data_IF_932220175648
#
_entry.id   IF_932220175648
#
_cell.length_a   1.000
_cell.length_b   1.000
_cell.length_c   1.000
_cell.angle_alpha   90.00
_cell.angle_beta   90.00
_cell.angle_gamma   90.00
#
_symmetry.space_group_name_H-M   'P 1'
#
loop_
_entity.id
_entity.type
_entity.pdbx_description
1 polymer ?
#
# COMPACT_ATOMS: atom_id res chain seq x y z
N UNK A 1 4.40 10.37 -0.24
CA UNK A 1 6.01 10.71 -0.90
C UNK A 1 5.57 11.55 -1.90
N UNK A 2 6.64 12.45 -2.38
CA UNK A 2 6.79 12.95 -3.73
C UNK A 2 7.26 12.15 -4.73
N UNK A 3 8.80 11.71 -4.06
CA UNK A 3 9.10 10.47 -5.42
C UNK A 3 9.37 8.81 -4.42
N UNK A 4 8.82 8.21 -4.88
CA UNK A 4 8.51 6.54 -4.58
C UNK A 4 8.83 5.31 -5.15
N UNK A 5 9.55 4.68 -5.37
CA UNK A 5 9.70 3.39 -6.70
C UNK A 5 8.46 2.60 -6.68
N UNK A 6 8.22 1.74 -5.33
CA UNK A 6 7.10 1.24 -4.76
C UNK A 6 6.04 1.57 -3.94
N UNK A 7 6.76 2.02 -2.64
CA UNK A 7 5.37 2.00 -1.68
C UNK A 7 6.09 0.99 -0.58
N UNK A 8 6.92 0.09 -0.42
CA UNK A 8 7.51 -1.01 0.73
C UNK A 8 6.97 -0.28 2.10
N UNK A 9 7.11 1.11 2.77
CA UNK A 9 6.64 1.57 3.45
C UNK A 9 5.15 1.65 4.06
N UNK A 10 4.04 1.39 2.91
CA UNK A 10 3.11 1.05 2.97
C UNK A 10 2.64 -0.26 3.60
N UNK A 11 3.18 -1.53 2.41
CA UNK A 11 2.93 -2.57 2.81
C UNK A 11 3.32 -3.32 4.25
N UNK A 12 4.58 -2.35 5.04
CA UNK A 12 4.68 -2.93 6.62
C UNK A 12 4.13 -2.46 7.25
N UNK A 13 3.53 -1.26 7.23
CA UNK A 13 2.58 -0.44 8.17
C UNK A 13 1.04 -1.02 7.61
N UNK A 14 0.66 -1.55 6.92
CA UNK A 14 -0.40 -2.79 6.46
C UNK A 14 -0.45 -3.94 7.35
N UNK A 15 0.62 -4.26 7.00
CA UNK A 15 1.17 -5.53 7.62
C UNK A 15 1.69 -5.92 8.99
N UNK A 16 1.79 -4.29 9.49
CA UNK A 16 1.75 -4.42 11.32
C UNK A 16 0.21 -3.68 11.30
N UNK A 17 -0.58 -3.34 11.00
CA UNK A 17 -2.37 -3.43 11.26
C UNK A 17 -2.00 -1.71 11.85
N UNK A 18 -0.76 -1.02 10.87
CA UNK A 18 -1.42 0.77 11.22
C UNK A 18 -1.90 1.29 10.17
N UNK A 19 -2.27 2.43 10.55
CA UNK A 19 -2.79 2.75 9.75
C UNK A 19 -2.31 3.99 8.64
N UNK A 20 -2.74 3.92 7.21
CA UNK A 20 -1.94 4.54 6.76
C UNK A 20 -2.59 5.72 5.78
N UNK A 21 -1.69 7.16 5.76
CA UNK A 21 -1.48 7.95 4.93
C UNK A 21 -0.45 8.47 3.75
N UNK A 22 -1.28 8.44 2.64
CA UNK A 22 0.38 8.71 1.83
C UNK A 22 -0.59 9.33 0.53
N UNK A 23 0.40 9.50 -0.69
CA UNK A 23 -0.06 10.34 -1.41
C UNK A 23 -0.80 9.63 -2.59
N UNK A 24 -1.72 10.45 -3.52
CA UNK A 24 -2.41 9.92 -4.22
C UNK A 24 -1.60 9.93 -5.33
N UNK A 25 -0.44 9.92 -5.60
CA UNK A 25 0.41 9.66 -6.95
C UNK A 25 1.21 8.94 -7.19
N UNK A 26 1.85 8.56 -8.35
CA UNK A 26 2.89 7.74 -8.29
C UNK A 26 2.06 6.32 -8.19
N UNK A 27 3.20 5.23 -7.41
CA UNK A 27 2.75 3.83 -7.22
C UNK A 27 1.95 3.72 -5.85
N UNK A 28 1.62 5.21 -5.11
CA UNK A 28 1.18 5.04 -4.02
C UNK A 28 -0.41 4.27 -4.04
N UNK A 29 -1.27 5.27 -4.75
CA UNK A 29 -2.53 4.61 -5.02
C UNK A 29 -2.61 2.52 -5.06
N UNK A 30 -1.74 2.13 -6.08
CA UNK A 30 -1.71 0.84 -6.87
C UNK A 30 -1.66 0.14 -5.53
N UNK A 31 -0.44 1.09 -4.84
CA UNK A 31 0.10 -0.58 -3.78
C UNK A 31 -0.39 -0.57 -2.54
N UNK A 32 -1.07 0.79 -2.24
CA UNK A 32 -1.95 1.23 -0.71
C UNK A 32 -3.11 0.53 -0.91
N UNK A 33 -3.66 0.47 -2.11
CA UNK A 33 -5.36 -0.57 -2.22
C UNK A 33 -6.32 0.55 -1.45
N UNK A 34 -7.41 -0.49 -1.01
CA UNK A 34 -8.03 0.76 -0.30
C UNK A 34 -7.62 0.85 1.46
N UNK A 35 -6.90 0.04 1.92
CA UNK A 35 -5.72 0.00 3.14
C UNK A 35 -4.98 1.53 3.60
N UNK A 36 -5.19 2.58 2.73
CA UNK A 36 -5.26 4.08 3.25
C UNK A 36 -5.49 5.22 2.74
N UNK A 37 -5.64 6.08 3.85
CA UNK A 37 -5.99 7.42 3.69
C UNK A 37 -5.09 8.09 2.06
N UNK A 38 -5.60 8.25 0.86
CA UNK A 38 -5.22 8.69 -0.32
C UNK A 38 -5.49 10.71 -0.18
N UNK A 39 -4.16 10.98 0.11
CA UNK A 39 -4.37 12.89 0.24
C UNK A 39 -3.43 13.38 -1.31
N UNK A 40 -3.82 14.73 -1.27
CA UNK A 40 -2.61 15.68 -2.66
C UNK A 40 -1.56 15.98 -1.50
N UNK A 41 0.11 15.33 -1.76
CA UNK A 41 1.47 15.51 -1.18
C UNK A 41 0.96 17.42 -1.01
N UNK A 42 0.50 17.71 -1.96
CA UNK A 42 0.88 19.41 -2.20
C UNK A 42 -0.36 20.31 -1.19
N UNK A 43 -1.48 19.41 -0.73
CA UNK A 43 -2.14 20.09 0.06
C UNK A 43 -1.97 19.79 1.42
N UNK A 44 -1.13 20.79 2.79
CA UNK A 44 -1.30 20.59 3.93
C UNK A 44 -2.46 20.53 5.31
N UNK A 45 -3.41 21.14 4.21
CA UNK A 45 -4.62 21.14 5.04
C UNK A 45 -5.65 19.70 4.94
N UNK A 46 -5.29 19.22 3.46
CA UNK A 46 -5.97 17.98 3.10
C UNK A 46 -5.07 16.33 4.48
N UNK A 47 -3.83 16.77 4.53
CA UNK A 47 -2.98 16.01 5.33
C UNK A 47 -3.46 16.19 6.69
N UNK A 48 -3.69 16.89 7.31
CA UNK A 48 -4.21 17.54 8.39
C UNK A 48 -5.61 17.37 8.74
N UNK A 49 -6.55 17.22 7.79
CA UNK A 49 -7.58 16.43 7.86
C UNK A 49 -8.05 15.09 7.59
N UNK A 50 -6.99 14.63 7.44
CA UNK A 50 -6.59 12.80 7.32
C UNK A 50 -6.41 12.60 8.53
N UNK A 51 -5.15 13.22 9.05
CA UNK A 51 -5.11 12.82 10.49
C UNK A 51 -5.72 12.83 11.55
N UNK A 52 -6.72 14.19 11.19
CA UNK A 52 -7.88 14.04 12.41
C UNK A 52 -8.59 13.44 12.48
N UNK A 53 -9.35 13.06 11.00
CA UNK A 53 -9.83 12.16 10.78
C UNK A 53 -9.75 10.46 11.30
N UNK A 54 -8.62 10.21 11.21
CA UNK A 54 -8.32 8.61 12.16
C UNK A 54 -7.90 9.13 13.74
N UNK A 55 -7.52 10.01 13.70
CA UNK A 55 -7.18 10.31 15.48
C UNK A 55 -9.00 9.93 15.14
N UNK A 56 -10.35 10.81 15.54
CA UNK A 56 -11.41 10.90 16.23
C UNK A 56 -12.65 10.27 15.46
N UNK A 57 -12.41 8.99 14.17
CA UNK A 57 -12.92 8.35 14.17
C UNK A 57 -12.29 7.48 13.91
N UNK A 58 -12.49 5.98 15.26
CA UNK A 58 -12.22 4.57 15.39
C UNK A 58 -12.40 4.06 14.22
N UNK A 59 -14.17 3.95 13.92
CA UNK A 59 -14.36 3.04 12.60
C UNK A 59 -13.94 3.39 11.64
N UNK A 60 -13.54 4.55 10.78
CA UNK A 60 -12.33 4.55 10.25
C UNK A 60 -11.08 4.06 10.07
N UNK A 61 -10.81 4.59 10.92
CA UNK A 61 -9.52 3.58 11.15
C UNK A 61 -9.13 2.31 11.24
N UNK A 62 -10.02 1.39 11.96
CA UNK A 62 -10.47 0.32 12.17
C UNK A 62 -10.50 -0.28 10.32
N UNK A 63 -11.47 0.43 9.79
CA UNK A 63 -11.41 0.08 8.49
C UNK A 63 -10.34 0.05 7.37
N UNK A 64 -9.56 0.91 7.57
CA UNK A 64 -8.67 1.60 7.28
C UNK A 64 -7.65 0.41 7.21
N UNK A 65 -7.13 -0.30 8.78
CA UNK A 65 -6.20 -1.44 9.11
C UNK A 65 -6.98 -2.55 8.33
N UNK A 66 -8.28 -3.21 8.39
CA UNK A 66 -8.88 -4.58 7.90
C UNK A 66 -8.42 -4.31 6.40
N UNK A 67 -8.76 -3.39 5.27
CA UNK A 67 -8.40 -3.66 4.52
C UNK A 67 -6.76 -3.35 4.05
N UNK A 68 -6.01 -2.47 5.31
CA UNK A 68 -4.67 -2.69 4.78
C UNK A 68 -4.29 -4.16 5.05
N UNK A 69 -4.74 -4.97 5.94
CA UNK A 69 -4.25 -6.60 6.15
C UNK A 69 -4.95 -7.21 4.76
N UNK A 70 -5.91 -6.98 4.60
CA UNK A 70 -6.21 -7.80 3.07
C UNK A 70 -5.29 -7.13 1.93
N UNK A 71 -5.13 -6.24 1.68
CA UNK A 71 -4.07 -5.34 0.62
C UNK A 71 -2.67 -6.42 0.85
N UNK A 72 -2.38 -6.27 1.91
CA UNK A 72 -0.75 -7.29 2.02
C UNK A 72 -0.53 -8.46 1.60
N UNK A 73 -2.09 -9.45 1.08
CA UNK A 73 -2.01 -10.93 0.81
C UNK A 73 -2.18 -10.56 -0.85
N UNK A 74 -2.08 -9.32 -1.63
CA UNK A 74 -2.07 -9.22 -3.03
C UNK A 74 -0.33 -9.85 -2.74
N UNK A 75 0.64 -9.68 -2.37
CA UNK A 75 1.93 -9.12 -2.13
C UNK A 75 2.55 -10.11 -1.53
N UNK A 76 1.88 -11.41 -1.88
CA UNK A 76 2.58 -12.80 -1.02
C UNK A 76 3.88 -13.15 -1.79
N UNK A 77 5.08 -12.89 -1.44
CA UNK A 77 6.37 -13.38 -1.42
C UNK A 77 6.95 -14.96 -2.35
N UNK A 78 5.86 -15.81 -2.03
CA UNK A 78 6.10 -17.34 -2.44
C UNK A 78 5.54 -16.99 -4.02
N UNK A 79 4.29 -16.61 -3.71
CA UNK A 79 3.38 -16.60 -5.37
C UNK A 79 4.41 -15.51 -6.16
N UNK A 80 4.96 -14.53 -5.70
CA UNK A 80 6.10 -13.07 -6.27
C UNK A 80 6.53 -14.55 -7.20
N UNK A 81 7.76 -14.86 -5.97
CA UNK A 81 9.04 -15.97 -6.09
C UNK A 81 8.93 -16.99 -7.64
N UNK A 82 7.23 -17.54 -7.22
CA UNK A 82 6.94 -18.81 -7.86
C UNK A 82 6.79 -17.53 -9.77
N UNK A 83 6.19 -17.13 -9.22
CA UNK A 83 6.16 -16.40 -10.74
C UNK A 83 7.44 -16.00 -11.87
N UNK A 84 8.53 -15.50 -10.82
CA UNK A 84 9.78 -15.49 -11.66
C UNK A 84 10.71 -16.51 -11.77
N UNK A 85 10.27 -17.63 -10.90
CA UNK A 85 10.98 -18.79 -11.77
C UNK A 85 9.98 -19.71 -12.83
N UNK A 86 9.16 -19.64 -12.67
CA UNK A 86 8.00 -19.68 -13.79
C UNK A 86 8.47 -18.68 -15.00
N UNK A 87 8.83 -17.41 -15.48
CA UNK A 87 9.34 -16.92 -15.98
C UNK A 87 10.96 -17.56 -16.54
N UNK A 88 11.92 -17.47 -15.60
CA UNK A 88 12.93 -18.24 -15.88
C UNK A 88 12.98 -19.65 -16.64
N UNK A 89 12.24 -20.28 -16.03
CA UNK A 89 12.08 -21.42 -16.80
C UNK A 89 11.42 -21.42 -18.57
N UNK A 90 10.63 -20.37 -18.66
CA UNK A 90 9.82 -20.17 -20.02
C UNK A 90 11.37 -19.61 -20.79
N UNK A 91 11.86 -18.94 -20.00
CA UNK A 91 13.15 -18.23 -20.73
C UNK A 91 14.70 -19.39 -21.25
N UNK A 92 14.76 -20.04 -20.57
CA UNK A 92 15.22 -21.24 -20.38
C UNK A 92 14.86 -22.22 -21.50
N UNK A 93 13.84 -22.13 -21.77
CA UNK A 93 13.45 -23.50 -23.12
C UNK A 93 13.31 -23.09 -23.95
N UNK A 94 13.02 -21.68 -24.56
CA UNK A 94 12.81 -20.65 -25.68
C UNK A 94 14.71 -20.57 -26.20
N UNK A 95 15.61 -21.11 -25.79
CA UNK A 95 16.82 -21.50 -26.37
C UNK A 95 17.03 -22.78 -26.38
#
# INVERSE_FOLDING_TARGET
SEYEGFGMPILEAQATGRPVITSNICSMPEVAGRGAALVNPYDPAAKRAAIEQIIRNAGYREELIQEGRENVKRFNLEKIAGQYLELYREIARSQ
#
